data_IF_073978784724
#
_entry.id   IF_073978784724
#
_cell.length_a   1.000
_cell.length_b   1.000
_cell.length_c   1.000
_cell.angle_alpha   90.00
_cell.angle_beta   90.00
_cell.angle_gamma   90.00
#
_symmetry.space_group_name_H-M   'P 1'
#
loop_
_entity.id
_entity.type
_entity.pdbx_description
1 polymer ?
#
# COMPACT_ATOMS: atom_id res chain seq x y z
N UNK A 1 60.30 -22.90 44.76
CA UNK A 1 58.96 -23.01 45.62
C UNK A 1 57.99 -22.04 44.58
N UNK A 2 57.18 -22.59 44.03
CA UNK A 2 56.29 -22.25 42.50
C UNK A 2 55.01 -21.23 43.32
N UNK A 3 55.51 -20.06 42.34
CA UNK A 3 54.24 -18.93 42.70
C UNK A 3 53.31 -19.62 41.96
N UNK A 4 52.04 -19.88 42.39
CA UNK A 4 51.11 -19.68 41.84
C UNK A 4 50.17 -18.67 41.40
N UNK A 5 50.27 -17.82 40.46
CA UNK A 5 49.84 -16.86 39.75
C UNK A 5 48.16 -17.59 39.49
N UNK A 6 47.27 -16.89 40.72
CA UNK A 6 45.77 -17.15 40.26
C UNK A 6 45.38 -16.40 39.49
N UNK A 7 45.16 -16.62 38.02
CA UNK A 7 44.78 -16.05 36.75
C UNK A 7 43.21 -16.10 37.31
N UNK A 8 43.04 -14.65 37.38
CA UNK A 8 41.74 -13.93 38.08
C UNK A 8 40.98 -14.54 36.99
N UNK A 9 40.18 -15.21 37.02
CA UNK A 9 38.90 -15.68 35.85
C UNK A 9 38.42 -15.09 35.27
N UNK A 10 39.08 -14.71 34.18
CA UNK A 10 39.07 -13.72 33.24
C UNK A 10 37.32 -13.20 33.52
N UNK A 11 37.03 -11.88 33.51
CA UNK A 11 35.90 -10.86 33.68
C UNK A 11 34.87 -11.15 32.51
N UNK A 12 35.10 -11.56 31.30
CA UNK A 12 35.05 -12.53 30.14
C UNK A 12 34.22 -13.85 30.24
N UNK A 13 34.75 -14.27 30.94
CA UNK A 13 34.05 -15.37 30.88
C UNK A 13 33.15 -15.86 31.80
N UNK A 14 32.99 -14.77 32.71
CA UNK A 14 31.47 -14.62 33.60
C UNK A 14 30.40 -13.35 32.85
N UNK A 15 30.62 -12.73 31.85
CA UNK A 15 30.08 -12.08 31.34
C UNK A 15 29.57 -12.04 29.85
N UNK A 16 30.16 -13.12 29.12
CA UNK A 16 30.26 -13.69 27.83
C UNK A 16 28.43 -14.70 27.83
N UNK A 17 28.50 -15.54 28.54
CA UNK A 17 27.22 -16.45 28.77
C UNK A 17 26.75 -15.58 29.13
N UNK A 18 26.36 -14.61 29.95
CA UNK A 18 25.49 -13.86 30.42
C UNK A 18 24.42 -13.06 29.13
N UNK A 19 25.68 -12.46 28.79
CA UNK A 19 25.34 -11.81 27.35
C UNK A 19 24.21 -12.65 26.49
N UNK A 20 25.35 -13.94 25.79
CA UNK A 20 24.37 -14.39 24.99
C UNK A 20 23.12 -15.28 25.25
N UNK A 21 23.12 -15.53 27.15
CA UNK A 21 21.78 -15.87 27.13
C UNK A 21 20.70 -14.74 26.64
N UNK A 22 21.26 -13.30 27.53
CA UNK A 22 19.64 -12.07 27.14
C UNK A 22 20.19 -12.43 25.50
N UNK A 23 21.09 -12.25 24.78
CA UNK A 23 20.24 -11.70 23.31
C UNK A 23 19.55 -13.00 22.88
N UNK A 24 20.21 -14.65 23.23
CA UNK A 24 19.38 -15.02 22.96
C UNK A 24 17.36 -15.57 23.36
N UNK A 25 17.51 -14.67 24.49
CA UNK A 25 15.93 -14.28 24.87
C UNK A 25 15.51 -13.84 24.42
N UNK A 26 15.90 -12.70 24.04
CA UNK A 26 15.47 -11.67 23.05
C UNK A 26 15.40 -11.90 22.04
N UNK A 27 15.79 -12.54 20.97
CA UNK A 27 15.95 -12.70 19.58
C UNK A 27 14.97 -13.98 19.36
N UNK A 28 14.89 -14.71 20.47
CA UNK A 28 13.42 -16.25 20.50
C UNK A 28 12.43 -15.62 21.11
N UNK A 29 12.20 -14.49 22.35
CA UNK A 29 11.08 -13.98 22.93
C UNK A 29 10.30 -12.65 22.43
N UNK A 30 11.30 -11.88 21.26
CA UNK A 30 10.58 -10.83 20.58
C UNK A 30 10.03 -11.49 19.04
N UNK A 31 8.84 -11.20 19.18
CA UNK A 31 8.11 -11.99 18.45
C UNK A 31 7.06 -10.65 17.20
N UNK A 32 7.55 -10.52 16.11
CA UNK A 32 6.35 -9.74 15.14
C UNK A 32 5.52 -9.64 14.73
N UNK A 33 4.48 -10.13 14.86
CA UNK A 33 3.24 -10.19 14.25
C UNK A 33 2.89 -8.96 13.82
N UNK A 34 2.28 -8.96 12.30
CA UNK A 34 1.78 -7.86 11.43
C UNK A 34 0.39 -7.40 12.64
N UNK A 35 -0.06 -6.24 12.46
CA UNK A 35 -1.48 -5.80 13.34
C UNK A 35 -2.45 -7.25 12.71
N UNK A 36 -3.06 -7.59 13.36
CA UNK A 36 -4.01 -8.90 13.25
C UNK A 36 -5.20 -7.74 12.60
N UNK A 37 -5.03 -7.59 10.90
CA UNK A 37 -6.02 -7.15 9.97
C UNK A 37 -7.34 -8.13 10.47
N UNK A 38 -7.82 -8.59 11.38
CA UNK A 38 -8.86 -9.24 12.01
C UNK A 38 -10.43 -8.80 11.73
N UNK A 39 -10.19 -7.60 11.05
CA UNK A 39 -11.59 -6.87 11.00
C UNK A 39 -11.15 -5.61 9.88
N UNK A 40 -10.28 -5.75 8.89
CA UNK A 40 -10.20 -4.60 7.43
C UNK A 40 -11.46 -5.51 7.11
N UNK A 41 -12.38 -4.95 7.18
CA UNK A 41 -13.55 -4.58 6.43
C UNK A 41 -13.16 -4.66 5.13
N UNK A 42 -12.58 -6.01 4.61
CA UNK A 42 -11.81 -6.10 2.59
C UNK A 42 -13.41 -5.32 2.15
N UNK A 43 -13.54 -4.24 1.63
CA UNK A 43 -15.03 -4.30 0.77
C UNK A 43 -15.69 -5.32 -0.01
N UNK A 44 -16.63 -6.03 -0.60
CA UNK A 44 -16.80 -6.86 -1.27
C UNK A 44 -16.19 -5.82 -2.70
N UNK A 45 -15.61 -6.62 -3.50
CA UNK A 45 -15.04 -6.57 -4.39
C UNK A 45 -15.58 -5.43 -5.06
N UNK A 46 -14.96 -4.65 -5.36
CA UNK A 46 -15.69 -2.94 -6.33
C UNK A 46 -15.38 -3.61 -7.78
N UNK A 47 -16.73 -3.48 -8.18
CA UNK A 47 -16.69 -3.65 -9.96
C UNK A 47 -16.18 -1.87 -10.51
N UNK A 48 -15.26 -1.65 -10.50
CA UNK A 48 -14.33 -0.80 -11.28
C UNK A 48 -14.49 -0.85 -12.15
N UNK A 49 -15.37 -0.03 -12.84
CA UNK A 49 -15.32 0.22 -14.71
C UNK A 49 -14.56 1.48 -14.68
N UNK A 50 -13.78 1.16 -15.17
CA UNK A 50 -12.16 2.14 -15.49
C UNK A 50 -12.96 2.97 -17.30
N UNK A 51 -13.09 4.11 -17.10
CA UNK A 51 -13.64 5.27 -18.30
C UNK A 51 -12.51 5.93 -18.06
N UNK A 52 -11.84 5.47 -19.44
CA UNK A 52 -10.26 6.60 -19.89
C UNK A 52 -11.12 7.72 -20.39
N UNK A 53 -10.81 8.47 -19.56
CA UNK A 53 -11.52 9.89 -19.91
C UNK A 53 -9.93 10.88 -20.64
N UNK A 54 -10.89 11.52 -21.93
CA UNK A 54 -9.33 12.41 -22.25
C UNK A 54 -10.54 13.52 -23.00
N UNK A 55 -9.64 14.83 -23.18
CA UNK A 55 -10.51 16.25 -23.52
C UNK A 55 -10.05 16.26 -24.80
N UNK A 56 -10.79 16.46 -25.91
CA UNK A 56 -10.78 16.48 -27.46
C UNK A 56 -9.65 17.98 -27.60
N UNK A 57 -9.32 19.37 -26.62
CA UNK A 57 -8.51 20.55 -26.37
C UNK A 57 -7.42 19.96 -25.70
N UNK A 58 -6.43 20.15 -26.53
CA UNK A 58 -5.29 20.23 -25.46
C UNK A 58 -5.78 21.77 -24.05
N UNK A 59 -4.91 20.64 -22.71
CA UNK A 59 -4.45 22.39 -21.82
C UNK A 59 -3.66 23.52 -21.93
N UNK A 60 -4.40 24.87 -22.37
CA UNK A 60 -3.21 25.65 -22.33
C UNK A 60 -1.67 25.46 -21.51
N UNK A 61 -2.07 24.65 -20.67
CA UNK A 61 -0.34 24.73 -19.83
C UNK A 61 -0.86 23.46 -19.13
N UNK A 62 0.62 22.30 -19.44
CA UNK A 62 0.20 21.22 -18.65
C UNK A 62 1.98 20.84 -17.88
N UNK A 63 1.59 20.59 -16.67
CA UNK A 63 2.49 20.46 -16.06
C UNK A 63 3.23 18.69 -15.75
N UNK A 64 2.28 17.80 -16.41
CA UNK A 64 2.91 16.60 -16.54
C UNK A 64 2.54 16.31 -18.07
N UNK A 65 3.33 15.54 -18.63
CA UNK A 65 3.43 14.44 -19.76
C UNK A 65 2.63 12.99 -19.32
N UNK A 66 1.17 13.50 -19.92
CA UNK A 66 0.14 12.02 -20.50
C UNK A 66 0.20 11.63 -21.49
N UNK A 67 -0.86 10.81 -21.63
CA UNK A 67 -0.96 9.84 -23.35
C UNK A 67 -2.02 10.37 -23.82
N UNK A 68 -2.74 11.64 -23.01
CA UNK A 68 -3.90 11.98 -23.53
C UNK A 68 -4.21 13.60 -23.19
N UNK A 69 -4.79 14.24 -24.11
CA UNK A 69 -5.07 15.33 -23.32
C UNK A 69 -5.77 15.08 -22.14
N UNK A 70 -5.68 15.82 -20.86
CA UNK A 70 -6.57 16.02 -19.75
C UNK A 70 -6.86 17.21 -19.28
N UNK A 71 -7.79 17.77 -18.93
CA UNK A 71 -8.28 19.08 -17.95
C UNK A 71 -8.14 18.42 -16.71
N UNK A 72 -7.36 19.26 -15.31
CA UNK A 72 -7.31 19.28 -13.92
C UNK A 72 -8.89 19.88 -13.83
N UNK A 73 -10.10 19.07 -12.98
CA UNK A 73 -10.78 19.28 -12.44
C UNK A 73 -10.81 19.81 -10.75
N UNK A 74 -9.37 19.90 -10.50
CA UNK A 74 -9.40 20.52 -8.59
C UNK A 74 -9.18 21.57 -8.85
N UNK A 75 -9.87 22.64 -7.92
CA UNK A 75 -9.88 23.39 -7.13
C UNK A 75 -8.77 24.05 -6.81
N UNK A 76 -7.46 23.93 -6.80
CA UNK A 76 -6.62 24.02 -6.27
C UNK A 76 -5.32 24.74 -7.35
N UNK A 77 -5.22 26.22 -6.33
CA UNK A 77 -3.73 26.89 -7.46
C UNK A 77 -2.85 26.42 -7.50
N UNK A 78 -2.40 25.17 -6.59
CA UNK A 78 -1.14 24.75 -6.69
C UNK A 78 -0.72 23.35 -7.27
N UNK A 79 -0.33 23.24 -8.62
CA UNK A 79 -0.09 21.55 -9.06
C UNK A 79 0.54 21.15 -7.59
N UNK A 80 -0.15 20.08 -7.35
CA UNK A 80 -0.16 18.96 -6.23
C UNK A 80 -0.43 17.57 -7.30
N UNK A 81 0.91 17.06 -6.79
CA UNK A 81 0.94 15.54 -6.93
C UNK A 81 0.04 14.56 -6.27
N UNK A 82 -1.14 13.78 -7.16
CA UNK A 82 -2.15 13.11 -5.74
C UNK A 82 -1.24 12.02 -5.20
N UNK A 83 -1.55 12.27 -3.24
CA UNK A 83 -1.08 11.80 -2.93
C UNK A 83 -2.12 11.03 -2.00
N UNK A 84 -1.63 9.76 -1.78
CA UNK A 84 -2.73 9.04 -0.38
C UNK A 84 -2.66 9.33 0.82
N UNK A 85 -3.83 9.39 1.63
CA UNK A 85 -3.77 9.89 3.15
C UNK A 85 -2.98 8.70 3.72
N UNK A 86 -2.74 7.16 3.20
CA UNK A 86 -1.68 6.39 3.82
C UNK A 86 -0.27 6.90 3.29
N UNK A 87 0.20 7.88 2.47
CA UNK A 87 1.41 8.01 1.89
C UNK A 87 2.66 8.08 3.31
N UNK A 88 3.69 7.93 2.74
CA UNK A 88 4.57 8.21 4.00
C UNK A 88 5.21 9.19 3.80
N UNK A 89 5.68 10.01 4.92
CA UNK A 89 6.18 11.51 5.43
C UNK A 89 7.61 11.30 4.79
N UNK A 90 8.37 10.24 4.70
CA UNK A 90 9.50 10.08 3.87
C UNK A 90 9.33 9.76 2.47
N UNK A 91 10.26 10.28 1.62
CA UNK A 91 10.29 10.06 0.11
C UNK A 91 10.35 8.63 -0.08
N UNK A 92 9.83 7.90 -0.81
CA UNK A 92 10.27 6.42 -1.18
C UNK A 92 11.03 6.58 -2.83
N UNK A 93 12.70 6.48 -2.01
CA UNK A 93 13.19 6.32 -3.26
C UNK A 93 13.47 4.75 -4.01
N UNK A 94 12.78 3.58 -3.52
CA UNK A 94 12.89 2.64 -3.89
C UNK A 94 11.82 2.91 -5.66
N UNK A 95 12.44 1.98 -6.29
CA UNK A 95 11.15 2.06 -7.46
C UNK A 95 10.40 0.56 -7.49
N UNK A 96 9.18 1.24 -7.45
CA UNK A 96 7.80 0.91 -6.89
C UNK A 96 8.00 -1.14 -7.30
N UNK A 97 7.30 -1.92 -6.55
CA UNK A 97 7.19 -2.85 -6.87
C UNK A 97 6.03 -2.88 -7.96
N UNK A 98 5.85 -3.97 -8.74
CA UNK A 98 4.55 -4.14 -9.89
C UNK A 98 2.93 -4.42 -8.77
N UNK A 99 2.21 -3.74 -8.89
CA UNK A 99 0.49 -4.21 -8.45
C UNK A 99 0.52 -5.72 -8.94
N UNK A 100 0.57 -6.27 -7.12
CA UNK A 100 0.28 -7.48 -7.38
C UNK A 100 -1.14 -7.89 -8.09
N UNK A 101 -0.85 -8.67 -8.87
CA UNK A 101 -2.38 -8.91 -10.25
C UNK A 101 -3.82 -9.32 -9.28
N UNK A 102 -4.41 -8.51 -9.07
CA UNK A 102 -6.11 -9.10 -8.41
C UNK A 102 -6.35 -9.85 -9.01
N UNK A 103 -7.00 -10.54 -8.00
CA UNK A 103 -7.30 -12.13 -8.32
C UNK A 103 -8.88 -12.07 -9.47
N UNK A 104 -8.90 -13.10 -10.30
CA UNK A 104 -9.53 -12.56 -11.59
C UNK A 104 -11.17 -12.42 -10.71
N UNK A 105 -11.91 -11.37 -11.69
CA UNK A 105 -13.17 -11.28 -11.13
C UNK A 105 -13.98 -12.28 -11.34
N UNK A 106 -15.32 -12.40 -10.49
CA UNK A 106 -16.03 -13.48 -11.03
C UNK A 106 -16.77 -13.14 -12.37
N UNK A 107 -16.95 -14.06 -13.40
CA UNK A 107 -17.41 -13.83 -14.99
C UNK A 107 -18.50 -13.28 -14.74
N UNK A 108 -18.36 -12.38 -15.52
CA UNK A 108 -19.67 -11.09 -15.55
C UNK A 108 -21.04 -11.92 -15.30
N UNK A 109 -22.04 -11.58 -14.60
CA UNK A 109 -22.91 -11.76 -14.49
C UNK A 109 -23.41 -10.90 -14.95
N UNK A 110 -23.74 -10.57 -16.72
CA UNK A 110 -24.95 -9.78 -17.17
C UNK A 110 -25.83 -8.89 -16.29
N UNK A 111 -26.02 -8.42 -16.43
CA UNK A 111 -27.71 -8.51 -15.46
C UNK A 111 -28.55 -8.18 -16.47
N UNK A 112 -29.46 -9.41 -16.24
CA UNK A 112 -30.31 -8.85 -17.99
C UNK A 112 -30.95 -7.54 -18.04
N UNK A 113 -30.35 -6.44 -18.80
CA UNK A 113 -31.43 -5.59 -18.69
C UNK A 113 -32.80 -5.30 -19.30
N UNK A 114 -33.97 -5.85 -19.27
CA UNK A 114 -35.19 -5.96 -18.94
C UNK A 114 -35.65 -4.41 -19.46
N UNK A 115 -35.70 -4.62 -21.05
CA UNK A 115 -35.73 -3.11 -21.81
C UNK A 115 -37.46 -2.98 -20.92
N UNK A 116 -36.91 -1.99 -20.01
CA UNK A 116 -37.96 -0.97 -19.63
C UNK A 116 -38.42 -0.39 -20.97
N UNK A 117 -39.35 -0.20 -21.45
CA UNK A 117 -40.13 0.31 -22.35
C UNK A 117 -41.10 1.35 -21.88
N UNK A 118 -40.23 2.92 -21.64
CA UNK A 118 -40.66 3.87 -20.89
C UNK A 118 -41.60 4.21 -22.15
N UNK A 119 -42.85 3.92 -22.93
CA UNK A 119 -43.74 4.53 -23.56
C UNK A 119 -44.59 5.71 -22.74
N UNK A 120 -44.19 6.87 -22.62
CA UNK A 120 -45.30 7.89 -22.91
C UNK A 120 -46.11 8.09 -23.73
N UNK A 121 -47.72 7.54 -23.96
CA UNK A 121 -48.53 7.90 -24.82
C UNK A 121 -48.81 9.07 -24.92
N UNK A 122 -48.23 10.30 -25.16
CA UNK A 122 -48.57 11.54 -25.56
C UNK A 122 -50.28 11.65 -25.98
N UNK A 123 -51.41 12.02 -25.08
CA UNK A 123 -52.31 11.95 -25.50
C UNK A 123 -53.38 13.70 -24.87
N UNK A 124 -53.28 14.29 -26.15
CA UNK A 124 -53.62 15.44 -26.01
C UNK A 124 -52.91 16.58 -26.26
#
# INVERSE_FOLDING_TARGET
MNEFHTSSLLPLAGTLPVALLIHAVAILGISFAPERLSERNIPSVLDVTLVQTHSETAPDEAEFIAQANQQASGSSDQSNRPRSPLASTEPNVQDGESPIKSAEAAPPTDPKLQPQILTTKGET
#
